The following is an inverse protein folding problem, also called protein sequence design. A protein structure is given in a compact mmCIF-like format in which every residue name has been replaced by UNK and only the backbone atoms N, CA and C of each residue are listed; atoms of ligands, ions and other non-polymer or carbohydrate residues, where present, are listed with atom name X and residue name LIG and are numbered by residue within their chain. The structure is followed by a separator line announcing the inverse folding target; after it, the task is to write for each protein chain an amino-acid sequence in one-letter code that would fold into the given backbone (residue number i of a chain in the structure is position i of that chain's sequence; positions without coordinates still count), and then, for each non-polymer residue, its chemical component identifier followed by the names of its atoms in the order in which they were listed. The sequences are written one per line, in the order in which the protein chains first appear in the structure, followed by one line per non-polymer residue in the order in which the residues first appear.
data_IF_433705657412
#
_entry.id   IF_433705657412
#
_cell.length_a   1.000
_cell.length_b   1.000
_cell.length_c   1.000
_cell.angle_alpha   90.00
_cell.angle_beta   90.00
_cell.angle_gamma   90.00
#
_symmetry.space_group_name_H-M   'P 1'
#
loop_
_entity.id
_entity.type
_entity.pdbx_description
1 polymer ?
#
# COMPACT_ATOMS: atom_id res chain seq x y z
N UNK A 1 24.45 14.07 -13.27
CA UNK A 1 23.91 14.34 -12.13
C UNK A 1 22.22 14.19 -13.13
N UNK A 2 21.87 12.86 -13.13
CA UNK A 2 20.66 12.59 -13.89
C UNK A 2 18.99 13.01 -13.53
N UNK A 3 18.41 13.68 -14.35
CA UNK A 3 17.35 14.16 -14.56
C UNK A 3 16.15 13.03 -13.87
N UNK A 4 15.78 13.20 -12.49
CA UNK A 4 14.55 12.65 -12.50
C UNK A 4 13.47 12.33 -13.08
N UNK A 5 12.68 11.48 -13.99
CA UNK A 5 11.86 11.65 -14.30
C UNK A 5 10.63 11.60 -13.68
N UNK A 6 9.81 13.30 -13.87
CA UNK A 6 8.50 13.74 -13.01
C UNK A 6 7.77 12.47 -12.93
N UNK A 7 7.39 11.69 -11.64
CA UNK A 7 6.15 10.66 -11.16
C UNK A 7 5.55 11.80 -11.07
N UNK A 8 3.97 11.71 -11.01
CA UNK A 8 2.68 12.11 -10.48
C UNK A 8 2.71 11.81 -8.78
N UNK A 9 3.33 10.68 -8.35
CA UNK A 9 3.21 10.25 -6.97
C UNK A 9 4.53 10.76 -5.95
N UNK A 10 4.46 11.55 -5.35
CA UNK A 10 5.15 12.06 -4.19
C UNK A 10 5.89 10.36 -3.36
N UNK A 11 7.12 10.38 -3.84
CA UNK A 11 7.68 9.43 -2.81
C UNK A 11 8.38 9.76 -1.51
N UNK A 12 7.96 9.29 -0.69
CA UNK A 12 8.25 9.81 0.48
C UNK A 12 9.61 8.85 1.17
N UNK A 13 9.44 7.24 1.07
CA UNK A 13 10.50 6.60 0.74
C UNK A 13 10.80 5.60 0.15
N UNK A 14 11.55 4.87 -0.42
CA UNK A 14 12.11 4.14 -1.19
C UNK A 14 13.64 3.09 -0.75
N UNK A 15 13.68 1.77 -0.67
CA UNK A 15 14.34 0.87 -0.59
C UNK A 15 14.40 -0.61 -1.28
N UNK A 16 15.39 -1.21 -1.48
CA UNK A 16 14.93 -2.62 -2.01
C UNK A 16 13.90 -3.83 -0.94
N UNK A 17 13.82 -3.30 0.30
CA UNK A 17 12.47 -3.80 0.71
C UNK A 17 11.04 -3.31 0.82
N UNK A 18 11.00 -2.23 0.50
CA UNK A 18 9.78 -1.18 0.05
C UNK A 18 9.80 0.10 -0.18
N UNK A 19 8.68 0.51 -0.62
CA UNK A 19 8.48 1.96 -1.23
C UNK A 19 7.05 2.57 -0.49
N UNK A 20 7.01 3.82 -0.09
CA UNK A 20 6.20 4.62 0.34
C UNK A 20 6.17 5.71 -0.57
N UNK A 21 4.66 6.19 -0.67
CA UNK A 21 4.29 7.22 -1.99
C UNK A 21 3.15 7.41 -1.63
N UNK A 22 2.42 9.29 -1.79
CA UNK A 22 1.08 9.12 -1.75
C UNK A 22 0.90 10.08 -3.13
N UNK A 23 -0.49 9.96 -3.44
CA UNK A 23 -1.01 10.10 -4.91
C UNK A 23 -2.44 10.46 -4.62
N UNK A 24 -2.59 11.86 -4.48
CA UNK A 24 -4.11 12.74 -4.06
C UNK A 24 -4.44 12.18 -2.20
N UNK A 25 -5.24 11.87 -2.61
CA UNK A 25 -5.45 11.65 -0.96
C UNK A 25 -5.54 9.92 -0.82
N UNK A 26 -4.26 9.51 -1.82
CA UNK A 26 -4.28 7.95 -1.70
C UNK A 26 -2.69 7.48 -0.95
N UNK A 27 -2.94 7.05 0.08
CA UNK A 27 -1.50 6.32 0.70
C UNK A 27 -1.29 5.20 0.18
N UNK A 28 0.23 5.06 -0.10
CA UNK A 28 0.98 3.89 -1.29
C UNK A 28 1.66 3.62 -0.10
N UNK A 29 1.76 2.02 -0.11
CA UNK A 29 3.03 1.26 0.15
C UNK A 29 2.87 -0.27 -0.95
N UNK A 30 4.38 -0.25 -1.39
CA UNK A 30 4.90 -1.49 -1.94
C UNK A 30 5.55 -2.42 -1.27
N UNK A 31 5.67 -3.38 -0.16
CA UNK A 31 6.14 -4.28 -0.03
C UNK A 31 6.89 -5.21 -0.91
N UNK A 32 8.47 -4.89 -1.01
CA UNK A 32 8.76 -6.27 -2.49
C UNK A 32 9.71 -7.12 -1.32
N UNK A 33 10.59 -7.32 -0.34
CA UNK A 33 11.00 -7.71 0.35
C UNK A 33 10.53 -7.83 2.03
N UNK A 34 11.41 -7.49 3.07
CA UNK A 34 10.93 -7.58 4.57
C UNK A 34 10.38 -6.49 4.47
N UNK A 35 8.82 -6.83 5.20
CA UNK A 35 8.35 -6.37 5.55
C UNK A 35 8.64 -5.37 7.09
N UNK A 36 9.79 -4.73 7.64
CA UNK A 36 10.50 -4.06 8.39
C UNK A 36 9.35 -3.26 9.46
N UNK A 37 9.42 -3.53 10.95
CA UNK A 37 8.82 -2.63 11.41
C UNK A 37 8.83 -1.22 11.74
N UNK A 38 10.59 -0.70 11.53
CA UNK A 38 10.43 0.77 10.79
C UNK A 38 9.63 1.41 9.58
N UNK A 39 9.32 0.61 8.41
CA UNK A 39 8.75 0.69 7.51
C UNK A 39 7.42 0.73 7.79
N UNK A 40 6.80 -0.35 8.72
CA UNK A 40 5.44 0.08 9.20
C UNK A 40 5.01 1.24 10.15
N UNK A 41 5.80 1.99 10.74
CA UNK A 41 6.31 3.09 11.73
C UNK A 41 5.35 4.15 10.89
N UNK A 42 6.75 4.03 9.90
CA UNK A 42 6.77 5.00 8.29
C UNK A 42 5.40 5.05 7.97
N UNK A 43 4.95 4.32 7.41
CA UNK A 43 3.38 4.02 6.44
C UNK A 43 2.34 4.34 7.47
N UNK A 44 2.79 4.59 9.11
CA UNK A 44 1.25 4.80 10.00
C UNK A 44 1.82 6.64 9.67
N UNK A 45 2.53 7.30 9.67
CA UNK A 45 2.82 8.70 9.99
C UNK A 45 2.92 8.89 8.70
N UNK A 46 2.93 8.38 8.02
CA UNK A 46 2.58 9.33 6.21
C UNK A 46 0.98 8.96 5.91
N UNK A 47 0.39 8.18 6.24
CA UNK A 47 -1.15 8.13 6.14
C UNK A 47 -1.78 8.98 7.12
N UNK A 48 -1.14 8.97 8.16
CA UNK A 48 -1.99 10.39 9.13
C UNK A 48 -1.05 11.73 8.72
N UNK A 49 -0.35 11.82 8.14
CA UNK A 49 0.02 13.22 7.12
C UNK A 49 -0.60 13.54 6.34
N UNK A 50 -1.32 12.19 5.62
CA UNK A 50 -2.30 12.50 4.16
C UNK A 50 -3.32 12.62 5.11
N UNK A 51 -3.70 12.35 5.89
CA UNK A 51 -5.21 12.43 6.66
C UNK A 51 -5.59 13.66 6.86
N UNK A 52 -4.25 14.16 7.25
CA UNK A 52 -4.41 15.69 8.02
C UNK A 52 -4.65 17.12 6.90
N UNK A 53 -4.09 16.63 5.62
CA UNK A 53 -4.25 17.08 4.45
C UNK A 53 -5.83 16.75 3.95
N UNK A 54 -6.24 15.91 4.03
CA UNK A 54 -7.45 15.60 3.37
C UNK A 54 -8.39 15.33 4.72
N UNK A 55 -9.39 16.02 4.75
CA UNK A 55 -10.22 15.77 6.08
C UNK A 55 -11.42 15.14 5.56
N UNK A 56 -11.75 14.68 4.35
CA UNK A 56 -12.80 13.66 4.08
C UNK A 56 -12.75 12.35 4.26
N UNK A 57 -10.97 12.18 4.25
CA UNK A 57 -10.39 10.65 4.65
C UNK A 57 -9.42 10.37 3.37
N UNK A 58 -9.04 9.74 3.27
CA UNK A 58 -8.04 9.12 3.19
C UNK A 58 -7.90 7.78 2.64
N UNK A 59 -7.05 7.17 1.08
CA UNK A 59 -7.70 5.48 0.74
C UNK A 59 -5.96 4.90 1.56
N UNK A 60 -5.96 3.92 1.91
CA UNK A 60 -4.70 2.71 1.59
C UNK A 60 -4.29 2.08 0.19
N UNK A 61 -3.86 2.06 -0.55
CA UNK A 61 -3.08 0.90 -1.14
C UNK A 61 -1.80 0.16 -0.37
N UNK A 62 -2.31 -0.78 -0.57
CA UNK A 62 -1.00 -1.77 -0.17
C UNK A 62 -0.57 -3.01 -1.61
N UNK A 63 0.17 -2.65 -1.86
CA UNK A 63 0.96 -3.70 -2.95
C UNK A 63 1.96 -4.96 -1.82
N UNK A 64 2.03 -5.86 -2.12
CA UNK A 64 2.79 -7.11 -1.57
C UNK A 64 3.07 -7.82 -2.95
N UNK A 65 4.16 -7.38 -3.13
CA UNK A 65 5.08 -8.50 -4.69
C UNK A 65 5.22 -10.03 -4.02
N UNK A 66 5.18 -10.77 -5.21
CA UNK A 66 5.60 -11.92 -5.26
C UNK A 66 7.03 -12.72 -4.33
N UNK A 67 7.62 -11.49 -3.83
CA UNK A 67 9.13 -12.17 -2.98
C UNK A 67 9.03 -11.70 -1.76
N UNK A 68 7.84 -10.92 -1.32
CA UNK A 68 7.68 -10.59 0.39
C UNK A 68 7.66 -11.54 0.84
N UNK A 69 8.36 -12.00 1.75
CA UNK A 69 7.82 -12.74 2.99
C UNK A 69 6.86 -12.60 3.85
N UNK A 70 6.78 -13.50 4.59
CA UNK A 70 5.52 -13.53 5.86
C UNK A 70 6.24 -12.38 6.61
N UNK A 71 5.42 -10.99 6.86
CA UNK A 71 5.26 -10.48 8.44
C UNK A 71 6.04 -11.10 9.20
N UNK A 72 6.76 -10.33 10.09
CA UNK A 72 7.73 -10.86 11.69
C UNK A 72 6.25 -10.58 12.35
N UNK A 73 6.58 -11.12 13.60
CA UNK A 73 5.14 -10.98 14.34
C UNK A 73 5.29 -9.81 14.97
N UNK A 74 6.56 -8.94 14.97
CA UNK A 74 6.41 -7.86 15.69
C UNK A 74 5.71 -6.79 14.26
N UNK A 75 6.25 -6.92 13.23
CA UNK A 75 5.41 -6.22 11.62
C UNK A 75 3.76 -6.33 12.13
N UNK A 76 3.57 -7.63 11.77
CA UNK A 76 1.79 -8.01 12.39
C UNK A 76 0.96 -7.00 13.22
N UNK A 77 1.90 -7.05 14.51
CA UNK A 77 1.51 -6.42 15.76
C UNK A 77 1.11 -4.79 15.08
N UNK A 78 1.85 -4.41 14.27
CA UNK A 78 1.84 -2.92 14.16
C UNK A 78 1.18 -2.56 13.24
N UNK A 79 0.87 -3.37 12.11
CA UNK A 79 0.11 -3.23 11.31
C UNK A 79 -1.85 -3.96 11.72
N UNK A 80 -1.73 -4.33 12.29
CA UNK A 80 -2.80 -4.79 13.34
C UNK A 80 -3.38 -3.74 14.30
N UNK A 81 -2.09 -3.23 15.32
CA UNK A 81 -2.37 -1.52 16.00
C UNK A 81 -2.70 -0.77 14.82
N UNK A 82 -2.18 -0.13 13.66
CA UNK A 82 -2.42 0.36 12.67
C UNK A 82 -3.84 0.63 12.15
N UNK A 83 -4.63 -0.75 11.54
CA UNK A 83 -5.68 -0.80 11.23
C UNK A 83 -6.76 -0.58 12.22
N UNK A 84 -6.57 -0.99 13.71
CA UNK A 84 -7.48 -0.84 14.90
C UNK A 84 -7.58 0.59 14.94
N UNK A 85 -6.73 1.35 14.85
CA UNK A 85 -6.72 2.65 15.51
C UNK A 85 -6.64 3.60 14.36
N UNK A 86 -7.41 3.13 12.98
CA UNK A 86 -6.67 3.99 11.85
C UNK A 86 -8.92 4.60 11.33
N UNK A 87 -9.41 5.32 11.83
CA UNK A 87 -10.69 6.26 11.98
C UNK A 87 -10.94 6.48 10.49
N UNK A 88 -9.49 7.78 10.09
CA UNK A 88 -9.60 8.03 8.64
C UNK A 88 -8.90 7.65 7.52
N UNK A 89 -8.93 6.29 7.28
CA UNK A 89 -9.21 5.15 6.29
C UNK A 89 -10.72 4.97 6.00
N UNK A 90 -10.90 5.20 4.68
CA UNK A 90 -12.23 5.26 4.04
C UNK A 90 -12.38 4.08 3.49
N UNK A 91 -11.01 3.24 2.95
CA UNK A 91 -11.17 2.29 2.32
C UNK A 91 -9.54 1.71 1.95
N UNK A 92 -9.13 0.16 2.13
CA UNK A 92 -7.87 -0.38 1.62
C UNK A 92 -7.51 -1.54 0.79
N UNK A 93 -7.64 -1.27 0.28
CA UNK A 93 -6.79 -2.41 -0.73
C UNK A 93 -5.50 -3.04 -0.81
N UNK A 94 -5.56 -4.22 -0.98
CA UNK A 94 -4.23 -5.14 -0.72
C UNK A 94 -4.54 -6.01 -1.83
N UNK A 95 -3.30 -5.78 -2.72
CA UNK A 95 -2.91 -6.39 -3.90
C UNK A 95 -1.61 -6.99 -3.78
N UNK A 96 -2.49 -8.41 -3.65
CA UNK A 96 -0.91 -9.29 -3.63
C UNK A 96 -0.79 -10.23 -4.72
N UNK A 97 0.55 -9.98 -5.19
CA UNK A 97 1.42 -10.35 -6.70
C UNK A 97 1.56 -11.54 -6.09
N UNK A 98 1.61 -12.69 -7.16
CA UNK A 98 1.88 -13.93 -7.31
C UNK A 98 0.96 -15.15 -7.10
N UNK A 99 1.05 -16.61 -7.47
CA UNK A 99 0.40 -17.41 -7.52
C UNK A 99 0.96 -18.91 -6.73
N UNK A 100 0.45 -19.71 -6.21
CA UNK A 100 1.32 -20.55 -5.70
C UNK A 100 0.94 -20.89 -4.47
N UNK A 101 1.94 -21.96 -4.05
CA UNK A 101 1.09 -22.24 -2.10
C UNK A 101 1.87 -21.07 -1.48
N UNK A 102 2.46 -20.61 -1.86
CA UNK A 102 3.95 -19.40 -0.78
C UNK A 102 2.80 -18.07 -1.08
N UNK A 103 1.78 -17.50 -1.64
CA UNK A 103 1.42 -16.13 -1.88
C UNK A 103 -0.29 -17.01 -1.75
N UNK A 104 -0.40 -18.13 -1.72
CA UNK A 104 -1.86 -18.61 -0.76
C UNK A 104 -1.70 -19.11 0.93
N UNK A 105 -0.36 -18.95 1.17
CA UNK A 105 -0.36 -18.94 2.53
C UNK A 105 -0.26 -17.39 3.15
N UNK A 106 0.78 -16.61 2.40
CA UNK A 106 1.01 -15.39 2.94
C UNK A 106 -0.81 -14.27 2.55
N UNK A 107 -1.60 -14.82 1.91
CA UNK A 107 -2.85 -14.51 1.77
C UNK A 107 -3.97 -14.78 2.87
N UNK A 108 -3.24 -15.95 3.83
CA UNK A 108 -4.32 -16.58 4.54
C UNK A 108 -3.81 -15.72 5.51
N UNK A 109 -2.03 -15.33 5.82
CA UNK A 109 -1.87 -15.02 7.47
C UNK A 109 -2.37 -13.47 7.46
N UNK A 110 -2.35 -12.63 5.82
CA UNK A 110 -2.62 -11.32 6.18
C UNK A 110 -4.38 -10.92 6.45
N UNK A 111 -5.28 -12.17 5.60
CA UNK A 111 -6.63 -12.58 5.87
C UNK A 111 -6.80 -12.50 7.38
N UNK A 112 -5.89 -13.55 7.78
CA UNK A 112 -6.23 -13.61 9.46
C UNK A 112 -5.83 -12.24 10.15
N UNK A 113 -4.59 -11.64 10.03
CA UNK A 113 -4.44 -10.53 10.35
C UNK A 113 -5.87 -9.36 10.79
N UNK A 114 -5.98 -9.15 9.35
CA UNK A 114 -7.32 -8.03 8.70
C UNK A 114 -8.49 -8.81 9.74
N UNK A 115 -9.10 -9.64 10.02
CA UNK A 115 -10.27 -10.09 11.12
C UNK A 115 -9.43 -9.89 12.12
N UNK A 116 -8.61 -10.25 12.76
CA UNK A 116 -8.08 -10.13 13.71
C UNK A 116 -8.22 -8.32 14.24
N UNK A 117 -7.70 -7.33 13.45
CA UNK A 117 -7.39 -6.00 13.63
C UNK A 117 -8.58 -5.19 13.46
N UNK A 118 -10.06 -5.72 13.45
CA UNK A 118 -11.40 -5.16 13.77
C UNK A 118 -11.22 -3.33 13.07
N UNK A 119 -10.85 -3.27 12.07
CA UNK A 119 -10.58 -2.06 11.16
C UNK A 119 -12.24 -1.66 10.91
N UNK A 120 -12.39 -0.01 11.39
CA UNK A 120 -13.90 0.52 11.10
C UNK A 120 -13.79 0.56 9.56
N UNK A 121 -13.18 0.31 8.56
CA UNK A 121 -12.96 0.82 7.60
C UNK A 121 -13.60 -0.69 6.47
N UNK A 122 -13.91 -0.56 5.20
CA UNK A 122 -13.88 -1.52 4.49
C UNK A 122 -12.62 -1.45 3.98
N UNK A 123 -11.70 -2.90 3.73
CA UNK A 123 -10.49 -3.56 3.27
C UNK A 123 -10.58 -4.95 3.26
N UNK A 124 -10.02 -5.20 1.93
CA UNK A 124 -10.07 -6.53 0.67
C UNK A 124 -8.65 -6.75 0.01
N UNK A 125 -8.55 -7.92 0.40
CA UNK A 125 -7.35 -8.60 -0.45
C UNK A 125 -7.71 -9.07 -1.94
N UNK A 126 -7.15 -8.67 -2.69
CA UNK A 126 -6.84 -8.82 -4.33
C UNK A 126 -5.96 -9.73 -4.97
N UNK A 127 -5.96 -10.95 -6.12
CA UNK A 127 -4.91 -11.22 -6.49
C UNK A 127 -3.89 -10.07 -7.12
N UNK A 128 -4.11 -9.42 -8.24
CA UNK A 128 -3.85 -8.11 -8.83
C UNK A 128 -3.99 -6.83 -8.19
N UNK A 129 -3.31 -6.00 -8.82
CA UNK A 129 -3.49 -4.63 -8.33
C UNK A 129 -4.62 -4.59 -9.07
N UNK A 130 -4.92 -4.54 -10.50
CA UNK A 130 -5.82 -3.92 -11.50
C UNK A 130 -7.56 -4.30 -10.51
N UNK A 131 -7.86 -5.47 -10.54
CA UNK A 131 -9.14 -5.98 -9.70
C UNK A 131 -9.20 -5.35 -8.48
N UNK A 132 -8.23 -5.09 -7.63
CA UNK A 132 -7.87 -3.83 -6.43
C UNK A 132 -8.44 -2.59 -6.65
N UNK A 133 -7.86 -1.81 -7.61
CA UNK A 133 -8.05 -0.83 -8.23
C UNK A 133 -9.60 -0.76 -8.89
N UNK A 134 -9.87 -1.53 -9.16
CA UNK A 134 -11.05 -1.60 -10.03
C UNK A 134 -12.57 -1.48 -9.07
N UNK A 135 -12.17 -2.07 -7.61
CA UNK A 135 -12.88 -2.07 -6.53
C UNK A 135 -12.44 -0.63 -5.51
N UNK A 136 -11.32 -0.57 -5.52
CA UNK A 136 -11.05 0.70 -4.47
C UNK A 136 -11.45 2.09 -5.09
N UNK A 137 -10.94 2.35 -6.10
CA UNK A 137 -11.33 3.77 -6.71
C UNK A 137 -13.05 3.57 -6.42
N UNK A 138 -13.89 3.15 -6.54
CA UNK A 138 -15.37 3.45 -6.60
C UNK A 138 -15.53 3.75 -5.28
N UNK A 139 -15.19 2.55 -4.40
CA UNK A 139 -15.05 3.40 -2.37
C UNK A 139 -14.44 4.49 -2.22
N UNK A 140 -13.50 4.83 -2.42
CA UNK A 140 -13.22 6.28 -2.03
C UNK A 140 -13.54 7.59 -2.80
N UNK A 141 -14.41 7.14 -3.82
CA UNK A 141 -14.91 8.56 -4.90
C UNK A 141 -15.96 8.64 -4.08
N UNK A 142 -16.61 7.73 -3.77
CA UNK A 142 -18.21 7.65 -2.79
C UNK A 142 -17.71 8.10 -1.06
N UNK A 143 -16.57 7.92 -0.46
CA UNK A 143 -16.62 7.55 0.83
C UNK A 143 -15.59 8.87 1.24
N UNK A 144 -14.73 9.08 0.28
CA UNK A 144 -13.47 10.21 0.56
C UNK A 144 -13.50 11.41 -0.39
N UNK A 145 -14.96 11.19 -1.19
CA UNK A 145 -14.88 12.55 -2.21
C UNK A 145 -13.96 12.93 -2.90
N UNK A 146 -13.01 11.86 -3.17
CA UNK A 146 -11.78 11.75 -4.06
C UNK A 146 -12.17 11.62 -5.44
N UNK A 147 -11.41 12.43 -6.54
CA UNK A 147 -11.65 12.19 -8.01
C UNK A 147 -10.23 11.57 -8.47
N UNK A 148 -10.65 10.37 -8.06
CA UNK A 148 -9.51 9.23 -8.80
C UNK A 148 -10.56 8.60 -9.78
N UNK A 149 -9.60 8.78 -11.15
CA UNK A 149 -9.74 7.76 -12.01
C UNK A 149 -8.57 6.21 -11.97
N UNK A 150 -9.72 4.96 -12.43
CA UNK A 150 -8.80 3.91 -12.28
C UNK A 150 -7.48 3.66 -13.13
N UNK A 151 -7.11 4.53 -14.79
CA UNK A 151 -6.86 4.58 -15.14
C UNK A 151 -5.19 5.26 -15.18
N UNK A 152 -5.90 6.36 -14.15
CA UNK A 152 -4.76 7.34 -13.69
C UNK A 152 -3.67 6.66 -12.30
N UNK A 153 -4.80 6.17 -11.91
CA UNK A 153 -3.83 5.57 -10.80
C UNK A 153 -3.46 4.18 -10.71
N UNK A 154 -3.29 2.98 -12.32
CA UNK A 154 -3.00 2.30 -12.81
C UNK A 154 -1.51 3.01 -13.14
N UNK A 155 -1.79 4.41 -14.49
CA UNK A 155 -0.42 4.95 -14.56
C UNK A 155 0.22 5.37 -14.02
N UNK A 156 0.07 5.98 -12.78
CA UNK A 156 0.79 6.50 -11.39
C UNK A 156 1.32 5.41 -10.98
N UNK A 157 1.08 4.16 -11.05
CA UNK A 157 2.02 3.04 -10.31
C UNK A 157 2.39 1.89 -11.40
N UNK A 158 2.44 2.00 -12.56
CA UNK A 158 3.38 1.57 -12.95
C UNK A 158 4.63 2.83 -13.54
N UNK A 159 4.54 4.14 -13.40
CA UNK A 159 5.51 5.46 -13.29
C UNK A 159 6.40 5.04 -12.49
N UNK A 160 5.48 5.03 -10.97
CA UNK A 160 6.52 4.79 -9.59
C UNK A 160 7.35 3.50 -9.41
N UNK A 161 6.59 2.71 -9.90
CA UNK A 161 7.55 1.11 -9.91
C UNK A 161 8.93 1.22 -11.02
N UNK A 162 8.40 1.71 -12.40
CA UNK A 162 9.78 2.28 -12.66
C UNK A 162 10.63 2.91 -12.65
N UNK A 163 10.36 4.41 -11.85
CA UNK A 163 10.81 5.17 -11.17
C UNK A 163 11.71 4.51 -10.05
N UNK A 164 11.00 4.04 -9.29
CA UNK A 164 11.71 2.33 -7.68
C UNK A 164 12.61 2.14 -8.77
N UNK A 165 12.39 0.79 -9.55
CA UNK A 165 13.31 -0.19 -9.91
C UNK A 165 14.62 0.81 -10.88
N UNK A 166 14.57 1.80 -11.96
CA UNK A 166 15.65 2.46 -11.86
C UNK A 166 16.91 3.14 -11.04
N UNK A 167 16.03 4.05 -9.93
CA UNK A 167 16.55 4.44 -8.56
C UNK A 167 16.78 3.54 -7.25
N UNK A 168 16.53 2.72 -7.29
CA UNK A 168 16.62 1.77 -5.50
C UNK A 168 18.24 0.96 -5.64
N UNK A 169 18.68 0.45 -4.61
CA UNK A 169 19.44 -0.44 -4.87
C UNK A 169 19.22 -1.55 -5.31
N UNK A 170 19.72 -2.95 -5.92
CA UNK A 170 19.77 -3.79 -6.85
C UNK A 170 19.28 -4.69 -5.43
N UNK A 171 17.94 -5.20 -6.01
CA UNK A 171 17.34 -6.45 -5.11
C UNK A 171 18.80 -7.42 -5.29
N UNK A 172 19.22 -7.52 -3.86
CA UNK A 172 20.09 -8.85 -3.45
C UNK A 172 18.89 -9.91 -3.85
N UNK A 173 19.65 -10.80 -4.58
CA UNK A 173 18.75 -12.64 -4.87
C UNK A 173 18.94 -13.44 -3.80
#
# INVERSE_FOLDING_TARGET
MAARTPIDADVTEASADHVLATYKNLSIVIWRLNTQPNACRALHRQTNRLADKFPDGVGLLTVVERSAPMPSTESRKLIASFFAGSTRIKASAVAMEGSGFRASAVRSVVAGLTMMAKQPFPHKVFATLAVGLHWLVPELNANARCDLAESDVQRMMKQLRQHVDANSPARAH
#
